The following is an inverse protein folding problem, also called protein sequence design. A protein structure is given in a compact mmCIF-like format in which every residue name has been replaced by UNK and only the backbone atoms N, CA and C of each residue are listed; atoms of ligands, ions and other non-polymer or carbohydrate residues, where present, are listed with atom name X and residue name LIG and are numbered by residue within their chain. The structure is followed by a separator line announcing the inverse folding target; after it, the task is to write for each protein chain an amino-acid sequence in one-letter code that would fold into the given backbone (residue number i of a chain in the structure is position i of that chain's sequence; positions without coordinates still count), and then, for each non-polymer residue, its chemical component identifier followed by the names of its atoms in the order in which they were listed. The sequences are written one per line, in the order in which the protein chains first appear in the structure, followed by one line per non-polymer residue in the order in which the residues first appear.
data_IF_034773743203
#
_entry.id   IF_034773743203
#
_cell.length_a   1.000
_cell.length_b   1.000
_cell.length_c   1.000
_cell.angle_alpha   90.00
_cell.angle_beta   90.00
_cell.angle_gamma   90.00
#
_symmetry.space_group_name_H-M   'P 1'
#
loop_
_entity.id
_entity.type
_entity.pdbx_description
1 polymer ?
#
# COMPACT_ATOMS: atom_id res chain seq x y z
N UNK A 1 -18.22 -7.36 -1.98
CA UNK A 1 -17.33 -8.49 -0.83
C UNK A 1 -16.45 -7.65 -0.49
N UNK A 2 -15.64 -7.93 0.39
CA UNK A 2 -15.15 -7.12 1.31
C UNK A 2 -13.58 -7.16 0.20
N UNK A 3 -12.90 -6.06 0.11
CA UNK A 3 -11.60 -5.79 -0.26
C UNK A 3 -10.21 -5.80 0.49
N UNK A 4 -9.55 -6.63 0.41
CA UNK A 4 -8.56 -7.02 1.42
C UNK A 4 -7.11 -6.45 0.56
N UNK A 5 -6.31 -5.72 1.22
CA UNK A 5 -5.19 -5.07 1.00
C UNK A 5 -3.61 -5.51 1.28
N UNK A 6 -3.08 -6.27 0.46
CA UNK A 6 -1.62 -6.97 0.94
C UNK A 6 -0.76 -6.11 0.61
N UNK A 7 0.07 -5.73 1.21
CA UNK A 7 1.19 -4.90 1.00
C UNK A 7 2.79 -5.72 1.29
N UNK A 8 3.69 -5.29 0.27
CA UNK A 8 4.92 -6.24 0.26
C UNK A 8 5.46 -5.44 0.92
N UNK A 9 6.77 -6.05 1.83
CA UNK A 9 8.00 -5.57 2.73
C UNK A 9 8.88 -5.91 2.26
N UNK A 10 10.32 -5.33 2.45
CA UNK A 10 11.59 -5.96 2.33
C UNK A 10 12.62 -5.27 1.74
N UNK A 11 13.55 -5.90 1.66
CA UNK A 11 14.89 -4.90 0.90
C UNK A 11 15.26 -5.42 -0.65
N UNK A 12 15.95 -4.13 -1.09
CA UNK A 12 15.94 -4.06 -2.19
C UNK A 12 16.51 -5.64 -3.04
N UNK A 13 16.04 -5.80 -3.75
CA UNK A 13 16.61 -7.21 -4.79
C UNK A 13 16.45 -8.56 -4.46
N UNK A 14 15.36 -8.60 -3.36
CA UNK A 14 15.17 -9.61 -2.47
C UNK A 14 13.23 -10.59 -3.12
N UNK A 15 13.37 -9.88 -4.34
CA UNK A 15 12.37 -10.49 -5.45
C UNK A 15 11.08 -10.40 -5.16
N UNK A 16 10.80 -8.84 -4.62
CA UNK A 16 8.96 -8.85 -4.20
C UNK A 16 8.13 -8.45 -5.51
N UNK A 17 8.93 -7.74 -6.60
CA UNK A 17 8.52 -7.70 -7.90
C UNK A 17 8.56 -8.87 -8.72
N UNK A 18 9.03 -10.25 -8.16
CA UNK A 18 8.79 -11.00 -8.88
C UNK A 18 7.94 -12.24 -8.26
N UNK A 19 7.98 -11.91 -7.09
CA UNK A 19 6.86 -12.76 -6.51
C UNK A 19 5.31 -12.23 -6.85
N UNK A 20 5.38 -10.98 -6.60
CA UNK A 20 4.24 -10.70 -6.85
C UNK A 20 3.46 -10.76 -8.19
N UNK A 21 4.66 -10.86 -9.60
CA UNK A 21 4.39 -11.44 -10.61
C UNK A 21 4.09 -12.67 -10.50
N UNK A 22 5.08 -13.37 -10.06
CA UNK A 22 4.43 -15.29 -9.81
C UNK A 22 3.12 -15.66 -9.02
N UNK A 23 2.28 -14.47 -8.35
CA UNK A 23 1.13 -14.88 -7.45
C UNK A 23 0.37 -14.02 -8.79
N UNK A 24 0.44 -13.22 -9.40
CA UNK A 24 -0.64 -12.64 -9.90
C UNK A 24 -0.47 -12.57 -11.66
N UNK A 25 0.31 -12.89 -12.11
CA UNK A 25 0.69 -12.70 -13.39
C UNK A 25 0.89 -11.83 -13.97
N UNK A 26 0.91 -10.80 -13.24
CA UNK A 26 1.00 -9.17 -13.55
C UNK A 26 2.57 -8.80 -13.04
N UNK A 27 3.22 -7.66 -13.84
CA UNK A 27 4.30 -6.97 -13.69
C UNK A 27 3.93 -5.85 -13.86
N UNK A 28 4.76 -5.35 -11.82
CA UNK A 28 4.16 -3.99 -11.19
C UNK A 28 4.91 -3.13 -12.07
N UNK A 29 6.25 -3.32 -12.25
CA UNK A 29 7.21 -2.34 -12.89
C UNK A 29 6.48 -1.36 -14.18
N UNK A 30 5.93 -0.86 -14.33
CA UNK A 30 5.48 0.04 -15.67
C UNK A 30 6.43 1.23 -16.19
N UNK A 31 7.10 1.86 -15.02
CA UNK A 31 7.85 2.59 -15.66
C UNK A 31 9.30 2.81 -16.39
N UNK A 32 9.64 3.24 -17.42
CA UNK A 32 10.74 2.70 -18.22
C UNK A 32 12.32 2.99 -17.63
N UNK A 33 12.04 3.94 -16.29
CA UNK A 33 13.23 3.73 -15.21
C UNK A 33 12.94 2.38 -14.35
N UNK A 34 12.13 2.21 -13.75
CA UNK A 34 11.86 1.17 -13.13
C UNK A 34 12.85 -0.24 -13.98
N UNK A 35 12.14 -0.70 -15.14
CA UNK A 35 12.90 -1.34 -16.00
C UNK A 35 14.29 -1.41 -16.29
N UNK A 36 14.67 -0.12 -16.55
CA UNK A 36 16.06 0.13 -16.58
C UNK A 36 16.82 0.29 -15.36
N UNK A 37 16.29 0.61 -14.33
CA UNK A 37 17.09 0.21 -12.95
C UNK A 37 16.91 -1.24 -12.47
N UNK A 38 16.18 -1.95 -12.70
CA UNK A 38 15.78 -3.00 -12.35
C UNK A 38 14.93 -3.03 -10.51
N UNK A 39 14.54 -2.19 -10.22
CA UNK A 39 13.86 -1.50 -8.94
C UNK A 39 12.67 -0.68 -9.15
N UNK A 40 11.98 -1.08 -8.15
CA UNK A 40 10.39 -0.75 -8.45
C UNK A 40 10.91 1.46 -7.89
N UNK A 41 10.18 1.85 -8.20
CA UNK A 41 10.13 3.81 -7.63
C UNK A 41 8.69 3.48 -7.45
N UNK A 42 7.21 3.62 -8.04
CA UNK A 42 6.27 4.05 -7.46
C UNK A 42 5.59 2.51 -7.03
N UNK A 43 4.23 2.81 -6.04
CA UNK A 43 3.61 1.91 -6.27
C UNK A 43 3.07 1.12 -7.39
N UNK A 44 3.45 -0.07 -6.83
CA UNK A 44 2.70 -1.32 -8.32
C UNK A 44 1.55 -1.59 -7.59
N UNK A 45 0.57 -2.46 -8.32
CA UNK A 45 -0.79 -2.32 -8.14
C UNK A 45 -0.79 -3.87 -8.83
N UNK A 46 -1.22 -4.90 -8.17
CA UNK A 46 -1.74 -6.08 -8.68
C UNK A 46 -2.71 -6.98 -8.46
N UNK A 47 -3.50 -7.28 -8.78
CA UNK A 47 -5.27 -8.09 -9.02
C UNK A 47 -4.83 -9.43 -8.81
N UNK A 48 -4.48 -10.32 -7.09
CA UNK A 48 -4.82 -11.84 -7.13
C UNK A 48 -5.95 -12.20 -7.79
N UNK A 49 -7.00 -11.24 -7.28
CA UNK A 49 -8.06 -11.92 -7.29
C UNK A 49 -9.23 -11.16 -7.53
N UNK A 50 -10.57 -11.32 -7.44
CA UNK A 50 -11.99 -9.91 -7.49
C UNK A 50 -12.17 -9.76 -5.75
N UNK A 51 -11.38 -10.22 -4.97
CA UNK A 51 -10.94 -9.73 -3.47
C UNK A 51 -9.67 -9.37 -3.02
N UNK A 52 -8.93 -9.51 -3.56
CA UNK A 52 -7.59 -9.53 -2.68
C UNK A 52 -6.30 -8.22 -3.68
N UNK A 53 -6.26 -7.13 -3.32
CA UNK A 53 -5.31 -6.52 -4.14
C UNK A 53 -3.92 -6.30 -3.55
N UNK A 54 -2.91 -7.13 -4.24
CA UNK A 54 -1.12 -6.95 -3.43
C UNK A 54 -0.51 -5.34 -4.14
N UNK A 55 -0.13 -4.74 -3.40
CA UNK A 55 0.82 -3.55 -3.30
C UNK A 55 1.75 -3.55 -3.46
N UNK A 56 2.59 -3.71 -4.82
CA UNK A 56 4.39 -3.62 -4.11
C UNK A 56 4.52 -2.73 -4.44
N UNK A 57 5.64 -2.93 -3.18
CA UNK A 57 6.04 -1.38 -2.60
C UNK A 57 7.59 -1.60 -3.07
N UNK A 58 8.25 -0.09 -3.17
CA UNK A 58 9.46 -0.06 -3.37
C UNK A 58 10.52 -0.45 -2.27
N UNK A 59 11.60 -1.53 -2.47
CA UNK A 59 12.43 -1.44 -1.37
C UNK A 59 13.62 -0.43 -0.71
N UNK A 60 14.11 0.08 -1.78
CA UNK A 60 14.57 1.49 -1.27
C UNK A 60 14.69 2.42 -0.45
N UNK A 61 15.27 2.99 0.67
CA UNK A 61 14.95 4.32 1.27
C UNK A 61 14.47 4.89 0.94
N UNK A 62 15.05 5.72 -0.35
CA UNK A 62 14.50 7.28 -0.98
C UNK A 62 13.19 6.79 -1.14
N UNK A 63 12.46 6.09 -1.52
CA UNK A 63 11.03 5.48 -1.75
C UNK A 63 10.09 5.37 -0.63
N UNK A 64 10.57 5.11 0.53
CA UNK A 64 9.45 5.01 1.61
C UNK A 64 8.74 6.53 1.79
N UNK A 65 8.43 7.04 1.37
CA UNK A 65 7.58 8.34 1.27
C UNK A 65 6.19 7.56 0.52
N UNK A 66 6.96 6.78 -0.82
CA UNK A 66 5.75 6.50 -1.94
C UNK A 66 5.21 5.30 -0.71
N UNK A 67 6.13 4.76 -0.25
CA UNK A 67 5.78 3.41 0.81
C UNK A 67 4.33 4.04 2.16
N UNK A 68 4.84 5.01 2.30
CA UNK A 68 3.77 5.76 3.59
C UNK A 68 2.92 5.97 3.44
N UNK A 69 2.63 6.93 1.61
CA UNK A 69 1.04 7.10 1.17
C UNK A 69 0.76 5.87 0.72
N UNK A 70 0.95 4.80 0.12
CA UNK A 70 0.27 3.69 -0.43
C UNK A 70 -0.31 2.37 1.14
N UNK A 71 0.65 2.38 2.08
CA UNK A 71 0.34 2.02 2.85
C UNK A 71 -0.99 2.26 4.26
N UNK A 72 -1.64 3.54 3.86
CA UNK A 72 -2.52 3.62 4.55
C UNK A 72 -3.29 2.20 4.85
N UNK A 73 -3.97 1.78 3.57
CA UNK A 73 -5.01 1.13 3.73
C UNK A 73 -4.22 -0.60 3.80
N UNK A 74 -3.14 -0.77 3.74
CA UNK A 74 -3.30 -2.42 3.88
C UNK A 74 -3.36 -2.61 5.57
N UNK A 75 -4.13 -4.10 4.72
CA UNK A 75 -4.34 -4.59 6.03
C UNK A 75 -3.37 -5.87 6.75
N UNK A 76 -2.75 -6.94 6.15
CA UNK A 76 -1.89 -7.88 5.58
C UNK A 76 -0.25 -7.24 5.05
N UNK A 77 0.72 -7.46 5.67
CA UNK A 77 2.03 -7.73 5.01
C UNK A 77 2.57 -8.78 4.45
N UNK A 78 3.21 -9.18 3.07
CA UNK A 78 4.05 -9.97 2.44
C UNK A 78 5.26 -9.28 2.90
N UNK A 79 5.73 -10.43 3.80
CA UNK A 79 7.10 -9.53 3.67
C UNK A 79 8.31 -10.98 3.20
N UNK A 80 8.72 -9.66 2.32
CA UNK A 80 9.94 -10.71 1.54
C UNK A 80 11.24 -10.90 1.96
N UNK A 81 11.75 -11.54 2.09
CA UNK A 81 13.29 -11.81 2.31
C UNK A 81 14.06 -12.81 1.45
N UNK A 82 15.38 -12.61 1.30
CA UNK A 82 16.47 -13.44 0.46
C UNK A 82 16.98 -14.42 1.28
N UNK A 83 16.68 -15.75 0.77
CA UNK A 83 17.61 -16.84 1.61
C UNK A 83 19.12 -16.46 2.04
N UNK A 84 19.76 -16.01 0.87
CA UNK A 84 20.91 -15.57 1.13
C UNK A 84 21.84 -14.49 1.48
N UNK A 85 20.78 -13.27 1.82
CA UNK A 85 20.80 -12.37 2.37
C UNK A 85 20.20 -11.99 4.03
N UNK A 86 19.36 -12.93 4.00
CA UNK A 86 18.43 -12.42 5.54
C UNK A 86 17.64 -11.52 5.48
N UNK A 87 17.96 -11.19 7.01
CA UNK A 87 16.82 -9.88 7.66
C UNK A 87 18.09 -8.38 7.42
N UNK A 88 17.74 -7.77 6.16
CA UNK A 88 18.02 -6.41 6.12
C UNK A 88 17.79 -5.40 6.25
N UNK A 89 18.61 -4.18 6.95
CA UNK A 89 17.86 -2.84 7.58
C UNK A 89 16.76 -2.46 7.00
N UNK A 90 16.48 -2.33 5.42
CA UNK A 90 15.52 -1.74 4.48
C UNK A 90 14.53 -2.78 5.40
N UNK A 91 14.59 -4.30 5.64
CA UNK A 91 13.29 -4.83 5.99
C UNK A 91 13.04 -4.76 7.28
N UNK A 92 13.65 -4.07 8.01
CA UNK A 92 13.18 -3.74 9.89
C UNK A 92 12.71 -2.44 9.13
N UNK A 93 13.30 -1.18 8.77
CA UNK A 93 12.32 -0.03 8.60
C UNK A 93 10.94 -0.28 7.90
N UNK A 94 10.95 -1.11 6.93
CA UNK A 94 9.76 -1.63 6.90
C UNK A 94 8.30 -2.25 7.55
N UNK A 95 8.87 -3.07 8.21
CA UNK A 95 8.37 -3.72 9.29
C UNK A 95 7.55 -2.64 10.25
N UNK A 96 8.77 -1.72 10.94
CA UNK A 96 8.42 -0.98 11.65
C UNK A 96 7.09 0.20 11.14
N UNK A 97 7.41 0.72 9.25
CA UNK A 97 6.17 1.44 9.06
C UNK A 97 5.02 0.58 9.28
N UNK A 98 5.03 -0.58 8.84
CA UNK A 98 3.77 -1.38 8.89
C UNK A 98 3.30 -1.59 10.21
N UNK A 99 3.99 -1.84 11.37
CA UNK A 99 3.55 -1.37 12.52
C UNK A 99 2.98 -0.40 13.03
N UNK A 100 3.55 0.60 13.18
CA UNK A 100 3.13 2.07 13.05
C UNK A 100 1.83 2.21 12.35
N UNK A 101 1.31 1.33 10.85
CA UNK A 101 0.16 1.81 10.18
C UNK A 101 -0.75 0.44 11.14
N UNK A 102 -0.33 -0.08 12.22
CA UNK A 102 -1.39 -1.18 12.73
C UNK A 102 -1.28 -2.35 11.61
N UNK A 103 -0.46 -2.67 10.73
CA UNK A 103 -0.53 -4.52 10.14
C UNK A 103 0.19 -4.55 11.06
N UNK A 104 -0.35 -6.21 11.40
CA UNK A 104 0.15 -6.87 12.43
C UNK A 104 0.12 -8.60 11.77
N UNK A 105 0.00 -8.74 11.14
CA UNK A 105 -0.56 -9.81 10.41
C UNK A 105 0.09 -10.22 9.05
N UNK A 106 0.25 -11.33 8.41
CA UNK A 106 0.59 -11.87 7.03
C UNK A 106 1.45 -12.63 6.91
N UNK A 107 2.11 -12.45 6.00
CA UNK A 107 3.27 -13.54 5.44
C UNK A 107 4.28 -13.51 5.43
N UNK A 108 5.28 -14.21 5.03
CA UNK A 108 6.69 -13.80 5.03
C UNK A 108 7.21 -15.07 3.83
N UNK A 109 7.22 -14.62 2.86
CA UNK A 109 7.97 -15.26 1.36
C UNK A 109 9.70 -15.03 1.99
N UNK A 110 9.81 -16.25 2.07
CA UNK A 110 11.63 -16.16 1.76
C UNK A 110 11.82 -17.02 0.47
N UNK A 111 12.61 -16.09 -0.01
CA UNK A 111 12.72 -15.90 -1.78
C UNK A 111 14.38 -16.62 -1.70
N UNK A 112 14.85 -17.03 -3.04
CA UNK A 112 15.89 -17.35 -3.54
C UNK A 112 16.74 -18.93 -3.03
N UNK A 113 15.49 -19.40 -2.48
CA UNK A 113 16.10 -20.62 -2.08
C UNK A 113 16.66 -21.54 -2.89
N UNK A 114 16.99 -21.81 -3.97
CA UNK A 114 17.49 -22.06 -5.16
C UNK A 114 18.97 -21.85 -4.98
N UNK A 115 19.11 -20.30 -4.63
CA UNK A 115 20.66 -20.33 -4.59
C UNK A 115 21.30 -20.81 -3.78
N UNK A 116 20.70 -20.65 -2.20
CA UNK A 116 21.23 -21.51 -0.83
C UNK A 116 21.01 -23.01 -1.18
N UNK A 117 22.11 -24.06 -0.78
CA UNK A 117 21.90 -25.26 -0.91
C UNK A 117 22.24 -25.91 0.74
N UNK A 118 22.30 -25.05 1.78
CA UNK A 118 22.62 -25.78 3.10
C UNK A 118 20.94 -24.79 3.76
N UNK A 119 20.18 -26.39 3.61
CA UNK A 119 19.19 -26.21 4.39
C UNK A 119 19.07 -25.79 6.04
N UNK A 120 19.84 -26.05 6.85
CA UNK A 120 20.22 -24.94 7.91
C UNK A 120 20.48 -24.10 7.82
N UNK A 121 21.03 -23.26 7.40
CA UNK A 121 21.05 -22.15 6.88
C UNK A 121 19.71 -21.42 6.86
N UNK A 122 18.59 -21.97 5.90
CA UNK A 122 17.40 -21.98 5.82
C UNK A 122 16.58 -21.67 6.77
N UNK A 123 16.61 -22.61 7.52
CA UNK A 123 15.96 -22.66 9.10
C UNK A 123 16.47 -21.61 9.65
N UNK A 124 17.61 -21.33 9.82
CA UNK A 124 18.63 -20.34 11.18
C UNK A 124 17.88 -18.87 10.38
N UNK A 125 17.77 -18.63 9.03
CA UNK A 125 17.04 -17.40 8.63
C UNK A 125 15.66 -17.43 9.18
N UNK A 126 14.88 -18.82 9.13
CA UNK A 126 13.66 -18.76 9.24
C UNK A 126 13.22 -17.94 11.04
N UNK A 127 13.98 -18.91 11.88
CA UNK A 127 14.32 -18.40 13.00
C UNK A 127 14.38 -16.92 13.35
N UNK A 128 15.62 -16.45 12.54
CA UNK A 128 15.53 -15.35 12.99
C UNK A 128 14.60 -14.05 12.69
N UNK A 129 14.21 -14.30 11.75
CA UNK A 129 12.51 -13.77 11.27
C UNK A 129 11.34 -13.97 12.04
N UNK A 130 11.14 -15.08 12.47
CA UNK A 130 10.84 -15.35 13.85
C UNK A 130 10.72 -14.29 14.94
N UNK A 131 12.10 -14.44 15.06
CA UNK A 131 12.53 -13.87 16.73
C UNK A 131 12.39 -12.05 16.40
N UNK A 132 12.87 -11.26 15.13
CA UNK A 132 12.67 -10.45 14.80
C UNK A 132 10.96 -9.79 14.26
N UNK A 133 10.21 -10.54 14.40
CA UNK A 133 8.52 -10.47 13.63
C UNK A 133 8.05 -10.11 14.79
N UNK A 134 8.17 -11.46 16.20
CA UNK A 134 8.12 -11.13 17.91
C UNK A 134 8.24 -9.97 18.22
N UNK A 135 9.28 -9.71 17.97
CA UNK A 135 9.96 -8.48 18.68
C UNK A 135 9.11 -7.32 18.48
N UNK A 136 8.39 -6.88 17.51
CA UNK A 136 7.88 -5.79 16.45
C UNK A 136 6.16 -6.15 16.75
N UNK A 137 6.26 -7.36 17.63
CA UNK A 137 4.17 -7.56 17.74
C UNK A 137 3.76 -7.83 16.64
N UNK A 138 3.93 -8.78 15.79
CA UNK A 138 3.85 -9.03 14.93
C UNK A 138 3.27 -10.72 15.11
N UNK A 139 1.96 -11.13 15.25
CA UNK A 139 1.37 -12.11 16.26
C UNK A 139 0.84 -13.16 15.58
N UNK A 140 0.94 -13.12 14.25
CA UNK A 140 0.39 -14.45 13.30
C UNK A 140 0.85 -13.53 12.10
N UNK A 141 1.98 -14.80 11.81
CA UNK A 141 2.51 -14.84 10.40
C UNK A 141 2.71 -16.50 9.69
N UNK A 142 2.50 -17.17 8.64
CA UNK A 142 3.17 -17.93 8.09
C UNK A 142 3.92 -17.72 7.02
N UNK A 143 5.07 -18.42 7.25
CA UNK A 143 6.36 -18.26 6.32
C UNK A 143 6.38 -19.73 5.12
N UNK A 144 6.99 -19.17 4.48
CA UNK A 144 6.33 -19.51 2.76
C UNK A 144 8.00 -19.80 2.22
N UNK A 145 9.01 -20.71 2.09
CA UNK A 145 10.26 -20.88 1.11
C UNK A 145 9.46 -20.67 -0.33
N UNK A 146 10.15 -19.93 -1.02
CA UNK A 146 9.95 -19.37 -2.45
C UNK A 146 10.98 -20.03 -3.26
N UNK A 147 10.73 -20.44 -4.27
CA UNK A 147 11.57 -20.52 -5.83
C UNK A 147 11.03 -19.47 -6.62
N UNK A 148 11.07 -18.31 -7.14
CA UNK A 148 10.99 -17.30 -7.91
C UNK A 148 10.90 -18.31 -9.37
N UNK A 149 11.86 -18.71 -9.87
CA UNK A 149 12.23 -19.05 -11.03
C UNK A 149 11.28 -20.24 -11.38
N UNK A 150 11.37 -21.40 -10.47
CA UNK A 150 10.56 -22.33 -10.83
C UNK A 150 9.19 -22.32 -10.53
N UNK A 151 8.56 -21.13 -9.56
CA UNK A 151 7.37 -21.78 -9.00
C UNK A 151 6.91 -22.49 -7.51
N UNK A 152 8.27 -23.09 -7.63
CA UNK A 152 7.85 -23.82 -5.91
C UNK A 152 7.53 -22.65 -4.58
N UNK A 153 6.65 -23.49 -3.77
CA UNK A 153 5.75 -22.69 -2.31
C UNK A 153 5.06 -21.53 -3.37
N UNK A 154 5.31 -20.78 -4.67
CA UNK A 154 4.13 -19.80 -4.86
C UNK A 154 2.64 -20.31 -4.89
N UNK A 155 1.96 -21.89 -5.02
CA UNK A 155 0.65 -21.89 -4.76
C UNK A 155 -0.14 -21.91 -3.53
N UNK A 156 0.83 -22.54 -2.30
CA UNK A 156 0.77 -22.78 -0.80
C UNK A 156 0.75 -21.39 -0.36
N UNK A 157 1.53 -20.30 -1.36
CA UNK A 157 1.49 -18.84 -0.07
C UNK A 157 0.04 -18.01 -0.73
N UNK A 158 -0.42 -18.61 -1.94
CA UNK A 158 -0.80 -17.77 -2.69
C UNK A 158 -2.35 -18.40 -2.24
N UNK A 159 -2.70 -19.85 -2.01
CA UNK A 159 -4.17 -20.33 -1.49
C UNK A 159 -4.12 -19.59 0.08
N UNK A 160 -2.75 -19.97 0.91
CA UNK A 160 -3.22 -18.83 2.35
C UNK A 160 -3.17 -17.47 2.23
N UNK A 161 -3.26 -16.88 1.09
CA UNK A 161 -3.63 -15.50 0.76
C UNK A 161 -4.93 -15.34 0.74
N UNK A 162 -5.30 -16.31 -0.43
CA UNK A 162 -6.76 -16.61 -0.96
C UNK A 162 -7.82 -17.04 0.26
N UNK A 163 -7.19 -17.68 1.32
CA UNK A 163 -8.06 -18.28 2.28
C UNK A 163 -8.37 -17.26 3.33
N UNK A 164 -7.93 -16.00 3.78
CA UNK A 164 -7.55 -14.84 4.49
C UNK A 164 -8.98 -13.90 3.95
N UNK A 165 -9.79 -13.78 2.73
CA UNK A 165 -10.86 -13.28 2.51
C UNK A 165 -12.00 -13.77 3.32
N UNK A 166 -11.97 -15.26 4.10
CA UNK A 166 -13.08 -15.46 5.37
C UNK A 166 -12.88 -14.87 6.16
N UNK A 167 -11.92 -14.37 6.26
CA UNK A 167 -11.65 -13.74 7.97
C UNK A 167 -12.00 -12.13 8.01
N UNK A 168 -12.73 -11.51 8.91
CA UNK A 168 -13.31 -10.72 8.90
C UNK A 168 -12.41 -9.53 9.06
N UNK A 169 -11.73 -8.52 8.37
CA UNK A 169 -11.48 -7.52 8.71
C UNK A 169 -11.99 -6.59 8.94
N UNK A 170 -11.61 -5.79 9.98
CA UNK A 170 -12.17 -4.44 10.42
C UNK A 170 -12.92 -3.86 9.86
N UNK A 171 -14.00 -3.43 9.26
CA UNK A 171 -14.69 -2.58 8.26
C UNK A 171 -15.25 -1.25 8.98
N UNK A 172 -14.77 0.08 8.85
CA UNK A 172 -15.44 0.78 9.47
C UNK A 172 -16.35 1.47 8.31
N UNK A 173 -17.62 1.11 8.59
CA UNK A 173 -19.10 1.29 8.23
C UNK A 173 -18.87 2.82 8.20
N UNK A 174 -18.68 3.73 7.38
CA UNK A 174 -18.37 5.14 7.80
C UNK A 174 -19.43 5.41 6.78
N UNK A 175 -20.42 6.00 6.56
CA UNK A 175 -21.45 6.78 5.85
C UNK A 175 -20.88 7.73 4.81
N UNK A 176 -19.68 8.54 5.04
CA UNK A 176 -19.24 9.66 4.65
C UNK A 176 -17.90 9.03 3.45
N UNK A 177 -18.35 8.77 2.31
CA UNK A 177 -17.20 8.75 1.41
C UNK A 177 -15.89 9.72 1.67
N UNK A 178 -14.78 8.96 1.48
CA UNK A 178 -13.38 9.55 1.24
C UNK A 178 -12.42 8.59 0.53
N UNK A 179 -11.81 9.32 -0.64
CA UNK A 179 -10.02 8.58 -1.33
C UNK A 179 -9.32 9.62 -1.56
N UNK A 180 -8.55 9.28 -1.36
CA UNK A 180 -6.95 9.96 -1.37
C UNK A 180 -6.96 9.98 -3.33
N UNK A 181 -6.46 10.86 -3.53
CA UNK A 181 -6.00 10.83 -5.00
C UNK A 181 -4.55 10.66 -5.11
N UNK A 182 -4.07 9.69 -5.87
CA UNK A 182 -2.77 9.01 -6.21
C UNK A 182 -2.30 8.71 -7.61
N UNK A 183 -3.37 9.66 -8.32
CA UNK A 183 -2.49 9.73 -9.84
C UNK A 183 -3.82 10.35 -10.01
N UNK A 184 -3.52 11.31 -11.01
CA UNK A 184 -4.38 12.15 -12.39
C UNK A 184 -3.99 12.18 -13.84
N UNK A 185 -4.92 11.77 -14.72
CA UNK A 185 -4.22 11.70 -16.03
C UNK A 185 -6.17 12.39 -16.63
N UNK A 186 -5.41 12.58 -18.14
CA UNK A 186 -6.41 12.76 -19.20
C UNK A 186 -6.49 11.72 -19.72
N UNK A 187 -7.62 11.01 -20.22
CA UNK A 187 -8.13 9.84 -21.03
C UNK A 187 -8.17 10.41 -22.05
N UNK A 188 -8.31 10.08 -22.82
CA UNK A 188 -8.80 10.42 -24.03
C UNK A 188 -10.26 10.02 -24.71
N UNK A 189 -10.99 11.03 -25.16
CA UNK A 189 -12.78 10.51 -24.88
C UNK A 189 -13.17 10.71 -23.91
N UNK A 190 -12.72 10.42 -22.70
CA UNK A 190 -12.86 10.18 -21.13
C UNK A 190 -12.69 11.56 -20.33
N UNK A 191 -11.82 12.27 -20.82
CA UNK A 191 -11.45 13.70 -20.06
C UNK A 191 -10.60 13.59 -19.03
N UNK A 192 -10.85 14.15 -17.35
CA UNK A 192 -9.76 13.99 -16.39
C UNK A 192 -10.42 12.89 -15.44
N UNK A 193 -9.04 11.91 -15.24
CA UNK A 193 -9.32 10.99 -14.14
C UNK A 193 -8.82 11.10 -12.99
N UNK A 194 -8.76 10.43 -12.13
CA UNK A 194 -7.94 10.77 -10.55
C UNK A 194 -8.19 9.03 -10.27
N UNK A 195 -7.48 8.63 -9.85
CA UNK A 195 -7.45 7.39 -9.38
C UNK A 195 -7.02 7.21 -7.68
N UNK A 196 -7.22 6.37 -6.49
CA UNK A 196 -6.57 6.05 -5.22
C UNK A 196 -7.68 5.17 -5.19
N UNK A 197 -7.94 5.06 -3.64
CA UNK A 197 -8.34 3.52 -2.27
C UNK A 197 -8.91 4.63 -1.83
N UNK A 198 -10.27 3.97 -2.24
CA UNK A 198 -11.26 4.55 -0.97
C UNK A 198 -10.93 3.59 0.72
N UNK A 199 -10.62 5.17 1.42
CA UNK A 199 -10.79 5.17 2.54
C UNK A 199 -11.89 4.86 3.61
N UNK A 200 -12.95 6.00 3.10
CA UNK A 200 -14.18 5.31 4.29
C UNK A 200 -15.35 5.48 2.75
N UNK A 201 -16.66 4.85 3.27
CA UNK A 201 -17.76 5.18 2.55
C UNK A 201 -18.12 4.32 1.45
N UNK A 202 -19.24 4.54 0.76
CA UNK A 202 -19.12 4.55 -0.48
C UNK A 202 -19.80 5.44 -1.56
N UNK A 203 -19.77 5.26 -2.60
CA UNK A 203 -19.93 6.29 -3.83
C UNK A 203 -20.47 5.96 -5.06
N UNK A 204 -21.50 6.22 -5.92
CA UNK A 204 -22.15 5.45 -6.74
C UNK A 204 -21.68 6.77 -7.94
N UNK A 205 -21.79 6.07 -9.65
CA UNK A 205 -21.35 6.92 -10.75
C UNK A 205 -23.01 7.95 -10.67
N UNK A 206 -22.46 9.35 -10.94
CA UNK A 206 -23.91 10.20 -11.03
C UNK A 206 -24.05 11.06 -9.56
N UNK A 207 -23.05 10.51 -8.20
CA UNK A 207 -23.38 11.71 -7.40
C UNK A 207 -22.01 12.65 -7.32
N UNK A 208 -22.32 13.80 -6.71
CA UNK A 208 -21.38 14.92 -6.26
C UNK A 208 -20.68 14.02 -5.73
N UNK A 209 -19.62 15.20 -6.24
CA UNK A 209 -17.95 15.47 -5.18
C UNK A 209 -17.24 16.70 -4.76
N UNK A 210 -16.22 16.48 -3.41
CA UNK A 210 -15.53 17.95 -3.54
C UNK A 210 -14.31 17.28 -3.30
N UNK A 211 -13.26 17.94 -4.24
CA UNK A 211 -12.09 18.12 -4.10
C UNK A 211 -11.72 19.04 -3.28
N UNK A 212 -10.90 18.22 -2.14
CA UNK A 212 -10.10 18.91 -0.88
C UNK A 212 -8.19 19.26 -1.32
N UNK A 213 -7.80 20.20 -1.25
CA UNK A 213 -8.15 21.78 -0.19
C UNK A 213 -8.95 22.61 -1.01
N UNK A 214 -9.00 22.26 -2.56
CA UNK A 214 -9.49 23.47 -3.59
C UNK A 214 -11.27 23.70 -3.30
N UNK A 215 -11.77 22.95 -2.86
CA UNK A 215 -12.63 22.80 -2.44
C UNK A 215 -13.53 23.34 -3.94
N UNK A 216 -13.03 22.55 -5.31
CA UNK A 216 -13.81 22.40 -6.04
C UNK A 216 -14.90 20.98 -6.14
N UNK A 217 -16.37 21.20 -6.40
CA UNK A 217 -16.98 20.56 -6.99
C UNK A 217 -16.77 20.07 -8.16
N UNK A 218 -17.00 18.54 -8.20
CA UNK A 218 -17.30 17.49 -9.37
C UNK A 218 -18.64 16.57 -9.38
N UNK A 219 -18.54 16.16 -10.51
CA UNK A 219 -19.90 14.93 -10.56
C UNK A 219 -18.87 13.76 -11.27
N UNK A 220 -19.19 12.37 -10.81
CA UNK A 220 -18.42 11.75 -10.94
C UNK A 220 -19.44 11.04 -11.88
N UNK A 221 -18.88 10.94 -13.41
CA UNK A 221 -19.42 10.43 -14.48
C UNK A 221 -19.12 8.89 -15.11
N UNK A 222 -18.08 8.32 -14.59
CA UNK A 222 -17.89 6.72 -14.50
C UNK A 222 -16.96 6.42 -13.39
N UNK A 223 -17.15 4.85 -13.33
CA UNK A 223 -16.18 4.71 -11.98
C UNK A 223 -15.68 2.90 -12.86
N UNK A 224 -14.27 3.03 -12.52
CA UNK A 224 -13.60 1.43 -12.98
C UNK A 224 -12.72 0.87 -12.20
N UNK A 225 -13.08 0.15 -11.61
CA UNK A 225 -12.61 -0.80 -10.61
C UNK A 225 -12.03 -2.57 -11.24
N UNK A 226 -10.95 -2.97 -10.62
CA UNK A 226 -10.61 -4.33 -11.11
C UNK A 226 -10.50 -4.39 -12.57
N UNK A 227 -10.35 -3.05 -13.59
CA UNK A 227 -9.96 -3.32 -15.01
C UNK A 227 -11.10 -3.12 -15.50
N UNK A 228 -12.86 -3.09 -14.83
CA UNK A 228 -14.00 -3.09 -15.82
C UNK A 228 -14.73 -1.53 -15.25
N UNK A 229 -15.64 -1.95 -15.70
CA UNK A 229 -16.82 -0.76 -15.58
C UNK A 229 -17.80 -0.95 -14.19
N UNK A 230 -17.89 -0.13 -13.21
CA UNK A 230 -18.78 -0.16 -12.57
C UNK A 230 -20.02 0.82 -11.95
N UNK A 231 -20.78 0.71 -11.24
CA UNK A 231 -21.66 1.86 -11.28
C UNK A 231 -21.43 2.26 -9.40
N UNK A 232 -20.66 1.33 -8.98
CA UNK A 232 -20.23 1.87 -7.20
C UNK A 232 -19.37 1.46 -7.17
N UNK A 233 -18.39 2.48 -5.89
CA UNK A 233 -17.03 1.98 -5.49
C UNK A 233 -17.35 1.81 -3.75
N UNK A 234 -16.46 1.30 -2.82
CA UNK A 234 -16.67 1.27 -1.14
C UNK A 234 -15.80 1.01 -0.84
N UNK A 235 -15.84 1.56 0.67
CA UNK A 235 -14.03 0.99 1.44
C UNK A 235 -13.11 0.02 0.74
N UNK A 236 -12.10 0.24 0.87
CA UNK A 236 -10.76 -0.58 -0.03
C UNK A 236 -10.64 -0.72 -1.05
N UNK A 237 -11.69 -0.43 -1.98
CA UNK A 237 -11.77 -0.31 -3.31
C UNK A 237 -10.46 0.60 -3.95
N UNK A 238 -10.23 -0.33 -4.94
CA UNK A 238 -8.89 1.07 -5.60
C UNK A 238 -9.87 1.16 -6.95
N UNK A 239 -10.01 2.17 -7.18
CA UNK A 239 -10.20 2.60 -8.54
C UNK A 239 -10.44 4.14 -9.24
N UNK A 240 -10.70 4.03 -10.39
CA UNK A 240 -10.26 5.42 -11.25
C UNK A 240 -11.62 6.03 -11.58
N UNK A 241 -11.94 7.01 -10.78
CA UNK A 241 -12.89 8.04 -11.15
C UNK A 241 -13.04 8.92 -12.11
N UNK A 242 -13.81 9.09 -13.42
CA UNK A 242 -13.87 9.71 -14.55
C UNK A 242 -14.72 11.20 -13.41
N UNK A 243 -13.81 12.41 -13.46
CA UNK A 243 -15.03 13.89 -12.78
C UNK A 243 -15.05 14.80 -13.83
N UNK A 244 -15.74 15.01 -13.98
CA UNK A 244 -16.76 16.62 -13.92
C UNK A 244 -16.06 18.05 -13.84
N UNK A 245 -15.89 19.36 -14.51
CA UNK A 245 -15.68 20.53 -14.25
C UNK A 245 -14.43 20.43 -13.55
N UNK A 246 -13.63 19.86 -13.60
CA UNK A 246 -12.24 20.11 -12.84
C UNK A 246 -10.99 20.28 -14.42
N UNK A 247 -10.14 21.02 -14.16
CA UNK A 247 -9.09 21.11 -14.95
C UNK A 247 -8.14 20.26 -14.45
N UNK A 248 -7.19 19.45 -15.48
CA UNK A 248 -5.82 18.75 -15.05
C UNK A 248 -5.08 19.48 -14.09
N UNK A 249 -4.88 20.78 -13.95
CA UNK A 249 -4.29 21.93 -13.81
C UNK A 249 -4.36 22.01 -12.43
N UNK A 250 -5.50 21.63 -11.52
CA UNK A 250 -5.98 21.79 -10.61
C UNK A 250 -5.82 20.68 -9.75
N UNK A 251 -5.63 19.84 -10.13
CA UNK A 251 -5.52 18.40 -9.70
C UNK A 251 -4.20 18.04 -9.21
N UNK A 252 -4.06 17.47 -8.14
CA UNK A 252 -2.48 16.67 -7.95
C UNK A 252 -2.70 15.17 -6.85
N UNK A 253 -1.58 14.85 -7.13
CA UNK A 253 -1.60 13.52 -5.75
C UNK A 253 -1.66 14.37 -5.11
N UNK A 254 -2.34 13.95 -3.35
CA UNK A 254 -2.15 13.97 -2.01
C UNK A 254 -3.73 14.64 -1.78
N UNK A 255 -4.48 15.00 -2.79
CA UNK A 255 -5.73 15.65 -2.58
C UNK A 255 -6.76 14.97 -2.16
N UNK A 256 -7.80 15.41 -1.23
CA UNK A 256 -9.21 14.14 -1.04
C UNK A 256 -10.03 14.36 -2.01
N UNK A 257 -11.20 13.50 -2.46
CA UNK A 257 -12.09 13.58 -3.25
C UNK A 257 -13.06 12.91 -1.68
N UNK A 258 -14.07 13.68 -1.48
CA UNK A 258 -14.99 13.43 -0.70
C UNK A 258 -16.47 13.99 -1.06
N UNK A 259 -17.35 13.29 0.11
CA UNK A 259 -19.03 13.85 -0.12
C UNK A 259 -18.91 15.66 0.09
N UNK A 260 -19.46 16.47 -0.91
CA UNK A 260 -19.68 18.15 -0.79
C UNK A 260 -19.84 18.53 0.56
N UNK A 261 -18.96 19.47 1.34
CA UNK A 261 -19.09 20.06 2.83
C UNK A 261 -19.11 19.40 3.91
N UNK A 262 -18.31 17.84 3.91
CA UNK A 262 -18.10 17.00 5.02
C UNK A 262 -16.95 17.49 5.78
N UNK A 263 -15.90 17.41 4.82
CA UNK A 263 -14.59 17.57 5.17
C UNK A 263 -14.34 19.39 5.41
N UNK A 264 -13.44 19.56 6.15
CA UNK A 264 -13.09 21.25 6.58
C UNK A 264 -11.30 21.11 6.01
N UNK A 265 -10.92 21.63 5.22
CA UNK A 265 -9.49 21.88 5.59
C UNK A 265 -9.09 22.88 6.87
N UNK A 266 -7.81 22.21 7.51
CA UNK A 266 -7.67 22.97 8.29
C UNK A 266 -5.79 22.79 8.38
N UNK A 267 -5.40 24.12 9.10
CA UNK A 267 -3.96 24.11 9.27
C UNK A 267 -3.12 23.68 11.01
N UNK A 268 -4.00 23.39 11.68
CA UNK A 268 -4.23 23.41 12.97
C UNK A 268 -4.75 21.86 13.41
N UNK A 269 -3.83 21.11 14.04
CA UNK A 269 -3.86 19.72 14.52
C UNK A 269 -3.61 19.15 16.04
N UNK A 270 -4.13 18.82 16.63
CA UNK A 270 -4.17 17.97 17.89
C UNK A 270 -3.70 16.42 17.48
N UNK A 271 -2.43 15.92 17.54
CA UNK A 271 -1.97 14.54 17.32
C UNK A 271 -1.44 13.81 18.30
N UNK A 272 -1.26 12.68 18.41
CA UNK A 272 -0.88 11.88 19.64
C UNK A 272 -0.08 10.99 18.50
N UNK A 273 1.46 11.45 19.00
CA UNK A 273 2.84 10.72 18.47
C UNK A 273 3.12 9.59 19.30
N UNK A 274 2.95 8.24 18.09
CA UNK A 274 4.04 7.21 19.18
C UNK A 274 5.21 7.45 18.45
N UNK A 275 6.41 7.32 18.99
CA UNK A 275 7.83 6.68 18.66
C UNK A 275 7.99 5.80 17.83
N UNK A 276 8.83 4.75 17.21
CA UNK A 276 9.46 3.58 17.15
C UNK A 276 10.39 3.37 18.27
N UNK A 277 10.65 2.57 18.50
CA UNK A 277 11.23 1.72 19.43
C UNK A 277 12.79 2.24 19.33
N UNK A 278 13.11 1.34 17.91
CA UNK A 278 14.69 1.56 18.03
C UNK A 278 15.28 3.13 17.75
N UNK A 279 14.09 4.49 17.67
CA UNK A 279 15.18 5.84 17.86
C UNK A 279 14.94 6.13 19.24
N UNK A 280 16.24 6.55 18.95
CA UNK A 280 17.01 7.61 19.96
C UNK A 280 16.39 9.22 19.90
N UNK A 281 15.97 9.47 18.38
CA UNK A 281 15.29 10.74 17.78
C UNK A 281 14.41 11.08 18.88
N UNK A 282 14.84 12.31 19.74
CA UNK A 282 13.60 13.29 20.42
C UNK A 282 13.05 14.61 19.52
N UNK A 283 11.75 14.48 19.64
CA UNK A 283 10.92 15.50 18.87
C UNK A 283 11.23 16.89 20.19
N UNK A 284 11.47 17.70 19.32
CA UNK A 284 11.84 18.93 19.66
C UNK A 284 10.55 20.49 19.84
N UNK A 285 9.91 21.27 20.71
CA UNK A 285 9.66 22.46 20.48
C UNK A 285 9.76 23.10 19.17
N UNK A 286 9.05 23.56 18.39
CA UNK A 286 9.23 24.45 16.90
C UNK A 286 9.64 23.51 15.93
N UNK A 287 10.10 22.51 16.63
CA UNK A 287 10.56 20.94 15.49
C UNK A 287 9.80 21.56 13.94
N UNK A 288 10.48 21.70 12.38
CA UNK A 288 9.57 21.36 11.31
C UNK A 288 10.02 19.64 11.40
N UNK A 289 9.01 19.40 10.73
CA UNK A 289 8.10 17.94 10.85
C UNK A 289 7.77 17.72 9.18
N UNK A 290 8.13 16.26 8.92
CA UNK A 290 7.42 15.89 7.52
C UNK A 290 6.22 15.40 8.27
N UNK A 291 5.13 15.12 7.69
CA UNK A 291 3.72 14.84 7.68
C UNK A 291 3.28 13.72 6.57
N UNK A 292 3.19 12.43 6.59
CA UNK A 292 2.35 11.98 5.97
C UNK A 292 1.15 11.68 5.80
N UNK A 293 0.00 12.15 4.76
CA UNK A 293 -1.24 12.20 5.24
C UNK A 293 -1.84 11.31 3.85
N UNK A 294 -2.71 10.50 4.28
CA UNK A 294 -3.32 9.68 2.72
C UNK A 294 -1.92 9.27 1.60
N UNK A 295 -2.31 9.86 0.76
CA UNK A 295 -1.37 10.23 -0.24
C UNK A 295 -0.43 11.16 -0.27
N UNK A 296 -1.07 12.51 0.40
CA UNK A 296 -0.19 13.79 0.99
C UNK A 296 1.21 13.66 1.33
N UNK A 297 2.18 14.51 1.11
CA UNK A 297 3.29 15.21 2.11
C UNK A 297 3.27 16.31 2.65
N UNK A 298 2.99 16.88 3.52
CA UNK A 298 3.05 18.30 4.05
C UNK A 298 4.03 18.48 5.02
N UNK A 299 4.65 19.56 5.10
CA UNK A 299 5.62 20.06 6.09
C UNK A 299 5.12 20.56 7.52
N UNK A 300 4.82 20.36 8.69
CA UNK A 300 4.60 21.47 9.79
C UNK A 300 5.28 21.41 10.95
N UNK A 301 4.91 22.39 11.66
CA UNK A 301 5.73 22.28 13.14
C UNK A 301 4.48 21.81 14.26
N UNK A 302 5.65 21.70 15.12
CA UNK A 302 5.18 20.49 16.32
C UNK A 302 5.50 21.94 17.75
N UNK A 303 4.20 22.07 18.05
CA UNK A 303 4.39 23.34 19.35
C UNK A 303 3.98 22.77 20.57
#
# INVERSE_FOLDING_TARGET
MQQIVVGTAGHIDHGKTALVRGLTGYNTDHLVEEKKRGMTIDLGFAHLNDSVTIIDVPGHEKFIRNMAAGAANIHFGLIVIAADDGIMPQTIEHLEILTLLGVKSGWVAITKIDIVKDEEWIDLVELDIQDCLSLRGFNAFSIHRINNLNGDGLNKLKLDIENIVNEKVPYSDSEYFRLFIDRVFIKTGFGTVVTGTVVNGRIEQGQEVEVLPIKAKAKIRGIQSHGGSTEAIQTGDRAALNISNIKLSDLRRGQTLCYPGILKPTKNVIVRIKMVQSTSWEIKNNQRLRFHFGTSEVIGRIN
#
